data_IF_657208483726
#
_entry.id   IF_657208483726
#
_cell.length_a   1.000
_cell.length_b   1.000
_cell.length_c   1.000
_cell.angle_alpha   90.00
_cell.angle_beta   90.00
_cell.angle_gamma   90.00
#
_symmetry.space_group_name_H-M   'P 1'
#
loop_
_entity.id
_entity.type
_entity.pdbx_description
1 polymer ?
#
# COMPACT_ATOMS: atom_id res chain seq x y z
N UNK A 1 15.90 25.10 -22.06
CA UNK A 1 15.09 24.79 -20.38
C UNK A 1 15.43 23.11 -19.50
N UNK A 2 16.38 23.38 -18.67
CA UNK A 2 17.12 22.67 -17.66
C UNK A 2 16.36 21.72 -17.39
N UNK A 3 16.87 20.47 -17.68
CA UNK A 3 16.54 19.19 -16.94
C UNK A 3 17.02 19.43 -15.39
N UNK A 4 16.01 19.57 -14.82
CA UNK A 4 16.56 19.60 -13.09
C UNK A 4 14.73 19.55 -12.47
N UNK A 5 15.31 17.76 -12.34
CA UNK A 5 14.48 17.34 -10.82
C UNK A 5 15.31 16.63 -9.99
N UNK A 6 16.33 16.67 -10.06
CA UNK A 6 17.15 15.64 -8.95
C UNK A 6 16.02 15.76 -7.62
N UNK A 7 15.38 15.06 -7.31
CA UNK A 7 15.03 14.58 -6.10
C UNK A 7 14.92 13.15 -5.97
N UNK A 8 15.97 12.40 -6.09
CA UNK A 8 16.71 11.04 -5.27
C UNK A 8 15.33 10.87 -4.27
N UNK A 9 14.17 10.48 -4.71
CA UNK A 9 13.46 9.69 -3.19
C UNK A 9 13.61 8.13 -2.96
N UNK A 10 14.86 8.30 -2.68
CA UNK A 10 15.43 7.12 -1.32
C UNK A 10 14.45 7.41 -0.47
N UNK A 11 13.43 7.52 -0.26
CA UNK A 11 12.33 7.44 0.90
C UNK A 11 11.99 6.14 1.66
N UNK A 12 13.78 6.02 1.85
CA UNK A 12 13.68 4.57 2.77
C UNK A 12 12.99 5.34 4.30
N UNK A 13 11.84 6.31 4.15
CA UNK A 13 10.69 6.70 4.69
C UNK A 13 10.35 5.27 5.60
N UNK A 14 11.04 4.56 6.33
CA UNK A 14 10.67 3.79 7.75
C UNK A 14 9.44 4.76 8.23
N UNK A 15 8.30 4.70 7.78
CA UNK A 15 7.43 5.64 8.30
C UNK A 15 7.08 4.41 9.68
N UNK A 16 7.81 4.62 10.74
CA UNK A 16 7.03 4.69 11.82
C UNK A 16 5.74 5.32 12.38
N UNK A 17 4.97 5.07 12.10
CA UNK A 17 3.16 5.37 11.74
C UNK A 17 2.30 4.32 12.75
N UNK A 18 1.88 4.45 14.13
CA UNK A 18 1.03 3.84 15.02
C UNK A 18 0.48 2.93 14.16
N UNK A 19 0.29 1.40 13.77
CA UNK A 19 -0.79 1.03 13.47
C UNK A 19 0.36 0.02 13.41
N UNK A 20 0.58 -1.12 14.11
CA UNK A 20 0.58 -2.80 14.23
C UNK A 20 2.02 -3.22 13.56
N UNK A 21 3.54 -3.23 14.25
CA UNK A 21 4.11 -4.10 13.97
C UNK A 21 4.18 -4.50 12.82
N UNK A 22 4.84 -4.24 11.40
CA UNK A 22 5.23 -4.57 10.50
C UNK A 22 6.36 -4.39 10.01
N UNK A 23 6.50 -5.01 8.98
CA UNK A 23 8.21 -5.02 8.11
C UNK A 23 7.59 -4.78 6.85
N UNK A 24 8.28 -4.00 6.24
CA UNK A 24 8.15 -3.22 4.48
C UNK A 24 8.75 -3.97 4.02
N UNK A 25 8.83 -5.80 3.20
CA UNK A 25 9.31 -6.50 2.35
C UNK A 25 10.02 -5.59 1.41
N UNK A 26 8.88 -5.26 0.57
CA UNK A 26 9.30 -4.52 -0.93
C UNK A 26 8.44 -3.52 -1.10
N UNK A 27 9.10 -2.13 -1.70
CA UNK A 27 8.38 -1.02 -2.30
C UNK A 27 8.92 -0.57 -3.41
N UNK A 28 8.33 0.25 -3.71
CA UNK A 28 8.44 1.19 -5.07
C UNK A 28 7.33 1.84 -5.90
N UNK A 29 7.75 2.63 -7.08
CA UNK A 29 7.20 3.32 -7.87
C UNK A 29 7.14 2.97 -9.40
N UNK A 30 6.29 2.94 -10.13
CA UNK A 30 6.18 2.42 -11.51
C UNK A 30 6.73 3.95 -12.22
N UNK A 31 6.78 3.21 -13.54
CA UNK A 31 7.04 4.37 -14.34
C UNK A 31 6.01 5.03 -14.58
N UNK A 32 4.56 4.73 -14.23
CA UNK A 32 3.46 5.58 -14.20
C UNK A 32 3.38 6.50 -13.08
N UNK A 33 4.23 6.36 -12.23
CA UNK A 33 3.96 7.40 -10.86
C UNK A 33 3.24 5.96 -10.00
N UNK A 34 2.72 5.25 -9.89
CA UNK A 34 2.25 4.35 -9.12
C UNK A 34 2.92 3.74 -8.44
N UNK A 35 2.33 3.71 -6.63
CA UNK A 35 3.25 3.47 -5.41
C UNK A 35 3.06 2.17 -5.06
N UNK A 36 3.44 0.85 -4.84
CA UNK A 36 3.15 0.22 -4.03
C UNK A 36 4.12 -0.49 -2.70
N UNK A 37 3.39 -0.73 -2.13
CA UNK A 37 4.46 -1.67 -0.91
C UNK A 37 3.66 -2.85 -0.06
N UNK A 38 4.66 -3.74 -0.26
CA UNK A 38 4.54 -5.11 0.31
C UNK A 38 4.84 -5.39 2.07
N UNK A 39 3.92 -5.23 2.61
CA UNK A 39 3.59 -5.19 4.33
C UNK A 39 4.12 -6.90 4.80
N UNK A 40 4.66 -7.46 5.28
CA UNK A 40 4.72 -8.48 6.64
C UNK A 40 4.79 -8.22 7.89
N UNK A 41 2.93 -8.78 8.71
CA UNK A 41 2.93 -8.26 9.58
C UNK A 41 3.42 -9.45 10.86
N UNK A 42 4.28 -10.46 10.34
CA UNK A 42 4.45 -12.13 11.01
C UNK A 42 3.69 -12.96 10.65
N UNK A 43 4.06 -14.45 10.43
CA UNK A 43 3.11 -15.16 10.55
C UNK A 43 2.02 -15.90 11.14
N UNK A 44 1.64 -15.13 12.52
CA UNK A 44 0.65 -15.09 12.70
C UNK A 44 -0.38 -14.26 12.20
N UNK A 45 -0.30 -13.34 11.21
CA UNK A 45 -1.30 -12.67 10.40
C UNK A 45 -1.99 -13.69 9.65
N UNK A 46 -3.42 -13.04 9.54
CA UNK A 46 -4.47 -14.27 8.33
C UNK A 46 -3.59 -13.62 7.26
N UNK A 47 -3.81 -12.89 6.56
CA UNK A 47 -3.12 -12.38 5.65
C UNK A 47 -1.16 -12.03 5.23
N UNK A 48 -0.56 -12.58 5.34
CA UNK A 48 0.82 -13.11 5.04
C UNK A 48 1.23 -11.64 3.74
N UNK A 49 0.48 -11.70 2.97
CA UNK A 49 0.40 -10.73 1.96
C UNK A 49 -0.08 -9.52 2.13
N UNK A 50 -0.16 -8.75 3.12
CA UNK A 50 -0.07 -7.66 3.42
C UNK A 50 0.18 -6.82 2.69
N UNK A 51 -0.53 -5.65 1.48
CA UNK A 51 0.02 -4.96 0.62
C UNK A 51 -0.92 -3.59 0.43
N UNK A 52 -0.14 -2.54 -0.11
CA UNK A 52 -0.67 -1.40 -0.62
C UNK A 52 -0.10 -0.81 -1.12
N UNK A 53 -1.26 -0.44 -2.63
CA UNK A 53 -1.23 -0.04 -3.92
C UNK A 53 -1.85 1.48 -4.04
N UNK A 54 -1.61 2.40 -4.47
CA UNK A 54 -1.62 3.96 -4.84
C UNK A 54 -0.86 3.96 -6.36
N UNK A 55 -2.60 4.49 -7.08
CA UNK A 55 -2.47 4.72 -8.45
C UNK A 55 -2.18 6.62 -8.21
N UNK A 56 -1.67 6.57 -9.34
CA UNK A 56 -1.87 8.59 -9.41
C UNK A 56 -3.03 9.28 -9.71
N UNK A 57 -4.02 8.52 -10.09
CA UNK A 57 -5.76 8.87 -9.95
C UNK A 57 -6.11 9.24 -8.80
N UNK A 58 -5.67 8.63 -7.62
CA UNK A 58 -6.05 9.03 -6.55
C UNK A 58 -6.82 7.83 -6.34
N UNK A 59 -6.60 6.84 -6.87
CA UNK A 59 -7.59 5.12 -6.30
C UNK A 59 -6.52 4.67 -5.72
N UNK A 60 -6.95 3.72 -4.37
CA UNK A 60 -5.79 2.85 -3.55
C UNK A 60 -6.58 1.81 -3.34
N UNK A 61 -5.49 0.65 -2.88
CA UNK A 61 -5.82 -0.66 -2.65
C UNK A 61 -4.89 -0.58 -1.21
N UNK A 62 -5.37 -1.60 -0.51
CA UNK A 62 -5.21 -2.18 0.78
C UNK A 62 -5.62 -3.52 0.94
N UNK A 63 -4.76 -4.33 1.01
CA UNK A 63 -4.78 -5.82 1.73
C UNK A 63 -4.22 -6.00 3.02
N UNK A 64 -5.00 -6.18 3.58
CA UNK A 64 -4.28 -5.78 5.60
C UNK A 64 -4.66 -7.24 5.83
N UNK A 65 -3.47 -7.37 6.75
CA UNK A 65 -3.25 -8.64 7.71
C UNK A 65 -4.44 -9.44 8.40
N UNK A 66 -5.59 -8.73 8.53
CA UNK A 66 -6.42 -9.59 9.06
C UNK A 66 -7.18 -10.01 8.02
N UNK A 67 -6.88 -9.84 6.92
CA UNK A 67 -8.12 -10.70 5.96
C UNK A 67 -8.16 -9.88 5.24
N UNK A 68 -8.64 -8.51 5.31
CA UNK A 68 -9.78 -7.77 4.94
C UNK A 68 -9.41 -6.99 3.82
N UNK A 69 -9.69 -6.44 2.64
CA UNK A 69 -8.81 -5.26 2.11
C UNK A 69 -10.21 -4.39 1.34
N UNK A 70 -9.78 -3.38 1.33
CA UNK A 70 -10.46 -2.06 1.20
C UNK A 70 -9.54 -1.01 -0.39
N UNK A 71 -10.84 -0.85 -0.70
CA UNK A 71 -10.07 -0.62 -2.89
C UNK A 71 -11.40 0.85 -2.72
N UNK A 72 -10.13 1.90 -2.54
CA UNK A 72 -11.10 3.31 -3.18
C UNK A 72 -10.90 3.33 -5.05
N UNK A 73 -11.99 3.88 -5.20
CA UNK A 73 -11.72 4.37 -7.22
C UNK A 73 -10.91 5.59 -7.44
N UNK A 74 -10.61 6.75 -6.35
CA UNK A 74 -10.22 7.94 -6.79
C UNK A 74 -11.50 9.15 -7.03
N UNK A 75 -12.45 8.52 -7.02
CA UNK A 75 -13.67 9.14 -7.34
C UNK A 75 -14.93 9.51 -6.75
N UNK A 76 -14.82 9.03 -5.19
CA UNK A 76 -15.46 9.10 -4.08
C UNK A 76 -16.08 8.02 -3.98
N UNK A 77 -16.05 6.51 -4.12
CA UNK A 77 -16.40 5.50 -4.37
C UNK A 77 -15.24 4.36 -3.56
N UNK A 78 -15.90 3.75 -2.72
CA UNK A 78 -14.82 3.09 -2.34
C UNK A 78 -15.62 1.20 -1.34
N UNK A 79 -14.71 0.39 -1.37
CA UNK A 79 -15.21 -0.79 -1.21
C UNK A 79 -14.51 -1.47 -0.18
N UNK A 80 -15.55 -1.79 0.80
CA UNK A 80 -14.66 -2.58 1.93
C UNK A 80 -14.75 -3.88 1.78
N UNK A 81 -13.62 -4.88 1.53
CA UNK A 81 -14.14 -6.56 1.59
C UNK A 81 -13.59 -7.12 3.07
N UNK A 82 -14.56 -7.32 4.15
CA UNK A 82 -14.27 -8.28 5.54
C UNK A 82 -13.03 -9.56 5.08
N UNK A 83 -12.44 -9.75 6.23
CA UNK A 83 -11.86 -11.28 6.02
C UNK A 83 -13.30 -12.03 6.09
N UNK A 84 -12.99 -13.44 5.08
CA UNK A 84 -13.18 -14.61 4.61
C UNK A 84 -14.29 -14.32 3.32
N UNK A 85 -13.85 -13.13 2.69
CA UNK A 85 -15.23 -12.86 1.64
C UNK A 85 -16.61 -12.70 2.04
N UNK A 86 -17.29 -12.07 0.79
CA UNK A 86 -18.47 -11.60 1.05
C UNK A 86 -19.50 -13.00 0.92
N UNK A 87 -20.09 -13.38 1.63
CA UNK A 87 -21.18 -14.37 1.76
C UNK A 87 -21.83 -14.19 0.45
#
# INVERSE_FOLDING_TARGET
MSKNNTTNSSSSNSSSGNGGDYTITSSGTNEAGNHYCHRDHGPDAANQNSYHYSNTDGSYYYSNSDGSAYHNDGKGGATYTSPGGGK
#
